data_IF_287324601094
#
_entry.id   IF_287324601094
#
_cell.length_a   1.000
_cell.length_b   1.000
_cell.length_c   1.000
_cell.angle_alpha   90.00
_cell.angle_beta   90.00
_cell.angle_gamma   90.00
#
_symmetry.space_group_name_H-M   'P 1'
#
loop_
_entity.id
_entity.type
_entity.pdbx_description
1 polymer ?
#
# COMPACT_ATOMS: atom_id res chain seq x y z
N UNK A 1 35.00 -8.54 43.42
CA UNK A 1 33.26 -8.55 42.39
C UNK A 1 34.45 -7.78 40.58
N UNK A 2 34.34 -8.36 39.91
CA UNK A 2 34.40 -7.76 38.59
C UNK A 2 33.85 -8.71 37.40
N UNK A 3 32.69 -7.77 37.08
CA UNK A 3 32.32 -8.35 35.88
C UNK A 3 32.54 -6.99 34.57
N UNK A 4 33.32 -8.08 33.95
CA UNK A 4 34.15 -6.91 32.41
C UNK A 4 32.73 -6.85 31.36
N UNK A 5 33.19 -5.38 31.00
CA UNK A 5 32.01 -5.35 29.71
C UNK A 5 32.92 -5.81 28.50
N UNK A 6 31.84 -6.33 28.15
CA UNK A 6 32.45 -6.56 26.24
C UNK A 6 30.99 -6.28 24.94
N UNK A 7 32.05 -4.79 24.89
CA UNK A 7 31.68 -4.25 23.47
C UNK A 7 31.83 -5.41 22.53
N UNK A 8 31.32 -5.59 21.63
CA UNK A 8 31.41 -6.19 20.39
C UNK A 8 31.05 -5.01 19.46
N UNK A 9 32.46 -4.36 18.83
CA UNK A 9 31.67 -3.69 17.64
C UNK A 9 31.78 -5.02 16.51
N UNK A 10 31.02 -4.69 15.59
CA UNK A 10 30.79 -5.51 14.65
C UNK A 10 30.52 -4.27 12.98
N UNK A 11 32.16 -4.21 12.36
CA UNK A 11 32.02 -2.79 11.71
C UNK A 11 32.91 -3.92 10.26
N UNK A 12 32.43 -4.26 9.22
CA UNK A 12 32.49 -4.64 7.89
C UNK A 12 33.09 -5.94 7.66
N UNK A 13 32.35 -6.86 6.61
CA UNK A 13 32.25 -7.22 5.66
C UNK A 13 31.55 -8.30 4.84
N UNK A 14 31.10 -7.69 3.82
CA UNK A 14 29.85 -8.84 2.45
C UNK A 14 31.63 -8.89 2.07
N UNK A 15 31.55 -10.59 2.08
CA UNK A 15 32.67 -11.52 1.41
C UNK A 15 31.58 -12.78 1.34
N UNK A 16 31.38 -13.22 0.35
CA UNK A 16 30.85 -14.00 -0.76
C UNK A 16 31.30 -14.83 -0.85
N UNK A 17 31.14 -15.59 0.09
CA UNK A 17 31.80 -17.32 0.08
C UNK A 17 31.10 -18.84 0.11
N UNK A 18 30.28 -18.41 -1.34
CA UNK A 18 29.58 -20.19 -1.57
C UNK A 18 30.47 -21.39 -0.53
N UNK A 19 29.38 -22.02 0.33
CA UNK A 19 30.21 -22.70 1.36
C UNK A 19 29.03 -23.56 1.60
N UNK A 20 28.26 -24.69 0.36
CA UNK A 20 27.63 -26.37 0.77
C UNK A 20 26.95 -26.43 2.06
N UNK A 21 25.34 -26.27 1.89
CA UNK A 21 24.38 -27.09 2.77
C UNK A 21 23.85 -27.57 2.02
N UNK A 22 23.12 -28.99 1.82
CA UNK A 22 22.60 -29.75 0.91
C UNK A 22 21.25 -29.09 0.85
N UNK A 23 20.46 -28.36 0.20
CA UNK A 23 19.27 -28.35 -0.30
C UNK A 23 19.08 -28.46 -1.76
N UNK A 24 18.32 -29.89 -1.46
CA UNK A 24 17.59 -30.03 -2.64
C UNK A 24 16.75 -29.45 -3.28
N UNK A 25 17.22 -27.97 -4.33
CA UNK A 25 16.33 -27.68 -4.93
C UNK A 25 16.85 -27.86 -6.50
N UNK A 26 15.72 -28.43 -7.38
CA UNK A 26 16.38 -28.54 -8.90
C UNK A 26 16.27 -27.16 -9.28
N UNK A 27 17.49 -27.34 -9.93
CA UNK A 27 18.22 -26.18 -11.12
C UNK A 27 17.09 -26.39 -12.17
N UNK A 28 15.76 -26.02 -12.45
CA UNK A 28 15.53 -26.07 -13.51
C UNK A 28 15.78 -25.07 -14.51
N UNK A 29 16.89 -25.18 -15.05
CA UNK A 29 17.25 -24.75 -16.33
C UNK A 29 15.37 -24.06 -17.17
N UNK A 30 15.08 -22.95 -16.92
CA UNK A 30 14.27 -22.24 -18.19
C UNK A 30 14.93 -21.91 -19.22
N UNK A 31 14.84 -22.78 -20.23
CA UNK A 31 15.48 -23.16 -21.24
C UNK A 31 14.71 -22.26 -22.39
N UNK A 32 13.33 -21.58 -22.41
CA UNK A 32 12.02 -21.29 -23.36
C UNK A 32 11.92 -19.80 -22.86
N UNK A 33 12.00 -18.92 -24.30
CA UNK A 33 10.88 -17.53 -23.85
C UNK A 33 9.68 -17.74 -22.84
N UNK A 34 8.69 -18.85 -23.62
CA UNK A 34 7.78 -18.41 -22.68
C UNK A 34 7.96 -18.92 -21.12
N UNK A 35 8.57 -20.37 -20.71
CA UNK A 35 8.92 -19.72 -19.13
C UNK A 35 9.42 -19.22 -18.95
N UNK A 36 10.64 -18.74 -19.17
CA UNK A 36 11.39 -17.21 -18.49
C UNK A 36 10.02 -16.12 -18.47
N UNK A 37 9.28 -16.06 -19.59
CA UNK A 37 8.34 -14.75 -19.72
C UNK A 37 7.14 -15.09 -18.31
N UNK A 38 6.71 -16.37 -18.60
CA UNK A 38 5.57 -17.09 -17.71
C UNK A 38 6.05 -16.59 -15.70
N UNK A 39 7.81 -16.57 -15.69
CA UNK A 39 8.20 -16.98 -14.74
C UNK A 39 8.09 -15.42 -14.06
N UNK A 40 8.52 -14.58 -14.87
CA UNK A 40 8.42 -13.33 -14.79
C UNK A 40 7.35 -12.49 -14.35
N UNK A 41 6.74 -12.49 -15.21
CA UNK A 41 4.82 -12.32 -15.14
C UNK A 41 4.60 -12.81 -13.29
N UNK A 42 4.80 -13.95 -13.30
CA UNK A 42 4.58 -14.25 -12.11
C UNK A 42 5.11 -13.79 -10.97
N UNK A 43 6.50 -13.62 -11.17
CA UNK A 43 7.48 -12.92 -10.14
C UNK A 43 7.29 -11.37 -9.59
N UNK A 44 6.52 -11.13 -10.54
CA UNK A 44 6.42 -9.53 -11.01
C UNK A 44 5.19 -9.11 -10.27
N UNK A 45 4.65 -10.47 -10.28
CA UNK A 45 3.06 -10.20 -10.12
C UNK A 45 1.88 -9.61 -11.07
N UNK A 46 2.50 -9.26 -12.31
CA UNK A 46 1.79 -8.73 -13.71
C UNK A 46 0.24 -8.59 -13.65
N UNK A 47 -0.24 -9.99 -13.26
CA UNK A 47 -1.39 -10.06 -13.19
C UNK A 47 -2.24 -9.26 -12.20
N UNK A 48 -1.69 -8.77 -10.68
CA UNK A 48 -2.78 -7.98 -10.33
C UNK A 48 -2.21 -6.77 -9.78
N UNK A 49 -1.22 -6.37 -10.89
CA UNK A 49 -0.55 -4.78 -10.84
C UNK A 49 -1.72 -4.14 -11.51
N UNK A 50 -1.88 -2.47 -10.94
CA UNK A 50 -2.71 -2.19 -11.66
C UNK A 50 -1.70 -0.43 -12.15
N UNK A 51 -2.71 -0.07 -12.54
CA UNK A 51 -1.92 1.29 -13.98
C UNK A 51 -1.00 2.48 -12.35
N UNK A 52 -1.72 1.81 -11.38
CA UNK A 52 -0.46 2.81 -9.87
C UNK A 52 0.44 1.96 -9.30
N UNK A 53 0.59 0.86 -9.94
CA UNK A 53 0.87 0.13 -8.59
C UNK A 53 2.77 0.55 -9.08
N UNK A 54 4.02 -0.89 -8.57
CA UNK A 54 5.15 -0.31 -9.24
C UNK A 54 5.36 -0.42 -10.82
N UNK A 55 6.43 0.16 -11.47
CA UNK A 55 6.69 0.42 -12.68
C UNK A 55 7.79 -0.50 -13.14
N UNK A 56 6.96 -2.10 -13.25
CA UNK A 56 7.76 -3.10 -13.50
C UNK A 56 8.09 -3.71 -15.57
N UNK A 57 7.58 -2.47 -16.29
CA UNK A 57 7.36 -2.72 -17.26
C UNK A 57 8.63 -2.10 -18.18
N UNK A 58 9.75 -1.42 -17.73
CA UNK A 58 11.07 -0.99 -17.73
C UNK A 58 11.71 -2.75 -17.88
N UNK A 59 12.00 -3.25 -16.63
CA UNK A 59 12.59 -4.38 -16.53
C UNK A 59 12.10 -5.73 -16.96
N UNK A 60 10.68 -5.77 -17.43
CA UNK A 60 10.36 -6.70 -18.58
C UNK A 60 10.86 -6.36 -19.71
N UNK A 61 10.79 -5.68 -19.94
CA UNK A 61 11.02 -5.14 -21.69
C UNK A 61 12.30 -5.30 -21.73
N UNK A 62 13.47 -4.96 -20.94
CA UNK A 62 15.16 -5.58 -20.75
C UNK A 62 14.99 -7.05 -21.04
N UNK A 63 14.13 -8.19 -19.87
CA UNK A 63 14.55 -9.54 -20.24
C UNK A 63 13.98 -9.62 -21.32
N UNK A 64 12.87 -9.11 -22.37
CA UNK A 64 12.37 -9.40 -23.47
C UNK A 64 13.82 -9.03 -24.67
N UNK A 65 14.53 -8.12 -24.63
CA UNK A 65 15.62 -7.96 -25.10
C UNK A 65 16.57 -8.55 -25.18
N UNK A 66 16.97 -8.96 -23.90
CA UNK A 66 17.96 -9.83 -23.89
C UNK A 66 17.60 -11.73 -23.85
N UNK A 67 16.35 -12.14 -24.09
CA UNK A 67 16.00 -12.88 -24.55
C UNK A 67 15.44 -13.65 -25.58
N UNK A 68 14.73 -12.58 -26.08
CA UNK A 68 14.16 -12.94 -27.91
C UNK A 68 15.03 -12.79 -28.96
N UNK A 69 14.74 -12.80 -30.26
CA UNK A 69 15.29 -12.77 -31.26
C UNK A 69 15.29 -10.91 -31.27
N UNK A 70 16.54 -10.99 -31.94
CA UNK A 70 16.65 -9.17 -32.05
C UNK A 70 15.70 -8.58 -33.72
N UNK A 71 15.66 -9.38 -34.42
CA UNK A 71 14.67 -9.28 -34.92
C UNK A 71 13.16 -9.24 -35.13
N UNK A 72 13.12 -9.72 -34.51
CA UNK A 72 11.29 -9.34 -33.50
C UNK A 72 10.94 -8.00 -32.62
N UNK A 73 12.28 -7.90 -31.50
CA UNK A 73 12.48 -6.82 -31.06
C UNK A 73 12.53 -5.65 -31.87
N UNK A 74 13.37 -5.47 -33.06
CA UNK A 74 13.42 -4.76 -33.82
C UNK A 74 12.00 -4.04 -34.74
N UNK A 75 12.14 -4.92 -34.96
CA UNK A 75 9.91 -4.93 -36.03
C UNK A 75 9.25 -4.55 -34.29
N UNK A 76 9.69 -4.95 -33.42
CA UNK A 76 8.57 -4.20 -32.21
C UNK A 76 8.74 -2.77 -32.57
N UNK A 77 10.22 -2.65 -32.41
CA UNK A 77 10.38 -1.08 -32.04
C UNK A 77 10.28 0.09 -33.33
N UNK A 78 10.36 -0.59 -34.71
CA UNK A 78 9.89 -0.22 -35.95
C UNK A 78 8.22 0.29 -35.80
N UNK A 79 7.14 -0.87 -35.21
CA UNK A 79 5.94 -0.54 -34.97
C UNK A 79 5.76 -0.05 -34.43
N UNK A 80 6.12 0.43 -33.29
CA UNK A 80 6.10 1.70 -31.90
C UNK A 80 6.05 2.65 -32.71
N UNK A 81 7.86 3.42 -33.20
CA UNK A 81 8.02 3.88 -33.54
C UNK A 81 6.60 5.12 -35.09
N UNK A 82 6.25 3.88 -35.69
CA UNK A 82 4.75 4.30 -36.33
C UNK A 82 3.60 4.75 -35.43
N UNK A 83 3.52 3.89 -34.75
CA UNK A 83 2.04 3.72 -33.53
C UNK A 83 1.98 4.95 -32.82
N UNK A 84 3.07 4.52 -31.70
CA UNK A 84 3.29 5.34 -30.31
C UNK A 84 2.42 6.57 -30.30
N UNK A 85 3.22 7.73 -31.33
CA UNK A 85 2.46 8.91 -31.16
C UNK A 85 1.25 9.42 -31.14
N UNK A 86 0.58 8.70 -32.85
CA UNK A 86 -0.74 9.09 -32.41
C UNK A 86 -1.90 7.70 -31.21
N UNK A 87 -1.19 7.32 -30.57
CA UNK A 87 -1.41 6.07 -29.13
C UNK A 87 -1.41 7.16 -27.66
N UNK A 88 -0.24 7.74 -27.58
CA UNK A 88 0.02 8.90 -27.08
C UNK A 88 -1.11 10.10 -27.23
N UNK A 89 -1.13 10.41 -28.39
CA UNK A 89 -2.09 11.87 -28.73
C UNK A 89 -3.71 11.53 -28.34
N UNK A 90 -3.94 10.29 -28.45
CA UNK A 90 -5.70 9.81 -28.48
C UNK A 90 -5.62 9.21 -26.48
N UNK A 91 -4.51 8.81 -25.83
CA UNK A 91 -4.83 8.79 -24.53
C UNK A 91 -4.05 9.94 -23.76
N UNK A 92 -3.62 10.92 -24.17
CA UNK A 92 -3.76 12.64 -23.30
C UNK A 92 -4.87 12.92 -23.35
N UNK A 93 -5.96 12.55 -24.40
CA UNK A 93 -7.14 13.08 -24.34
C UNK A 93 -8.54 12.43 -23.71
N UNK A 94 -8.54 11.38 -23.17
CA UNK A 94 -8.95 10.60 -22.38
C UNK A 94 -9.13 10.93 -21.00
N UNK A 95 -10.27 10.35 -19.93
CA UNK A 95 -10.14 10.66 -18.70
C UNK A 95 -9.26 9.73 -17.95
N UNK A 96 -8.42 9.59 -16.67
CA UNK A 96 -8.21 9.10 -15.97
C UNK A 96 -8.32 7.77 -15.76
N UNK A 97 -9.64 7.84 -15.57
CA UNK A 97 -10.82 6.69 -15.42
C UNK A 97 -10.87 5.78 -16.80
N UNK A 98 -10.81 6.14 -18.09
CA UNK A 98 -10.50 5.78 -19.23
C UNK A 98 -9.16 5.03 -19.75
N UNK A 99 -8.04 5.72 -18.92
CA UNK A 99 -6.63 5.06 -18.80
C UNK A 99 -6.67 3.57 -17.86
N UNK A 100 -7.47 4.09 -16.62
CA UNK A 100 -7.49 3.10 -16.13
C UNK A 100 -7.96 1.68 -16.60
N UNK A 101 -8.67 1.80 -17.30
CA UNK A 101 -9.66 1.03 -17.96
C UNK A 101 -8.71 0.29 -19.11
N UNK A 102 -8.38 0.63 -19.93
CA UNK A 102 -7.57 0.57 -21.18
C UNK A 102 -6.85 -0.27 -20.39
N UNK A 103 -6.06 0.50 -19.52
CA UNK A 103 -4.99 -0.35 -19.04
C UNK A 103 -5.10 -1.99 -18.60
N UNK A 104 -5.99 -1.86 -17.78
CA UNK A 104 -6.39 -3.64 -17.61
C UNK A 104 -6.86 -4.23 -18.38
N UNK A 105 -7.64 -3.64 -19.46
CA UNK A 105 -7.91 -4.19 -20.31
C UNK A 105 -6.76 -5.04 -21.42
N UNK A 106 -5.55 -3.95 -21.68
CA UNK A 106 -4.57 -4.18 -22.40
C UNK A 106 -3.31 -5.53 -21.67
N UNK A 107 -3.51 -5.07 -20.29
CA UNK A 107 -2.95 -5.93 -19.02
C UNK A 107 -3.26 -7.59 -19.41
N UNK A 108 -4.69 -7.41 -19.25
CA UNK A 108 -5.44 -8.74 -19.58
C UNK A 108 -4.98 -9.66 -20.75
N UNK A 109 -5.41 -8.77 -22.14
CA UNK A 109 -4.58 -9.16 -23.03
C UNK A 109 -3.56 -9.60 -23.80
N UNK A 110 -2.57 -8.57 -22.71
CA UNK A 110 -0.86 -9.32 -22.85
C UNK A 110 -0.48 -10.81 -21.98
N UNK A 111 -1.14 -10.53 -20.93
CA UNK A 111 -1.03 -11.69 -20.17
C UNK A 111 -1.58 -13.24 -21.10
N UNK A 112 -2.52 -12.91 -21.97
CA UNK A 112 -3.19 -13.87 -22.57
C UNK A 112 -2.14 -14.44 -24.02
N UNK A 113 -1.39 -13.46 -24.62
CA UNK A 113 -0.54 -13.76 -25.66
C UNK A 113 0.46 -15.28 -25.40
N UNK A 114 -0.57 -15.79 -26.38
CA UNK A 114 -0.42 -17.54 -26.61
C UNK A 114 0.33 -17.39 -28.03
N UNK A 115 1.40 -17.71 -28.60
CA UNK A 115 2.02 -18.23 -30.14
C UNK A 115 2.91 -19.19 -29.22
N UNK A 116 2.63 -20.06 -30.41
CA UNK A 116 4.19 -21.25 -30.52
C UNK A 116 5.22 -20.81 -31.45
N UNK A 117 5.20 -19.82 -31.94
CA UNK A 117 5.96 -18.82 -32.61
C UNK A 117 6.81 -17.58 -31.81
N UNK A 118 8.34 -17.82 -31.69
CA UNK A 118 9.41 -17.11 -30.43
C UNK A 118 9.04 -15.78 -31.18
N UNK A 119 9.28 -15.51 -32.37
CA UNK A 119 9.37 -14.01 -33.11
C UNK A 119 7.91 -13.26 -32.66
N UNK A 120 6.26 -13.58 -32.94
CA UNK A 120 5.50 -13.02 -32.76
C UNK A 120 5.23 -13.06 -31.17
N UNK A 121 5.57 -13.92 -30.54
CA UNK A 121 5.40 -13.55 -28.67
C UNK A 121 6.47 -12.64 -28.78
N UNK A 122 7.70 -12.22 -29.00
CA UNK A 122 8.28 -11.14 -28.36
C UNK A 122 7.75 -9.94 -28.64
N UNK A 123 7.77 -10.07 -29.95
CA UNK A 123 7.04 -8.81 -30.52
C UNK A 123 5.69 -8.42 -29.82
N UNK A 124 5.07 -8.78 -30.19
CA UNK A 124 3.38 -8.76 -29.42
C UNK A 124 3.51 -8.40 -27.67
N UNK A 125 4.31 -9.45 -27.01
CA UNK A 125 5.01 -8.51 -25.66
C UNK A 125 5.09 -7.40 -25.45
N UNK A 126 6.57 -7.43 -26.29
CA UNK A 126 7.45 -6.03 -26.08
C UNK A 126 6.58 -4.96 -26.27
N UNK A 127 5.65 -4.78 -27.74
CA UNK A 127 4.56 -4.03 -27.95
C UNK A 127 3.50 -3.39 -26.82
N UNK A 128 3.03 -4.18 -25.93
CA UNK A 128 2.02 -4.37 -24.88
C UNK A 128 2.43 -3.71 -23.92
N UNK A 129 3.53 -4.58 -23.38
CA UNK A 129 4.12 -3.65 -22.31
C UNK A 129 4.74 -2.15 -22.17
N UNK A 130 5.06 -1.80 -23.55
CA UNK A 130 5.47 -0.26 -23.84
C UNK A 130 4.02 0.62 -23.79
N UNK A 131 2.91 0.13 -24.00
CA UNK A 131 1.47 0.66 -24.25
C UNK A 131 1.44 0.55 -22.90
N UNK A 132 1.39 -0.32 -21.87
CA UNK A 132 1.23 -0.46 -20.18
C UNK A 132 1.73 0.38 -19.73
N UNK A 133 3.27 0.56 -20.27
CA UNK A 133 3.94 1.86 -19.69
C UNK A 133 3.73 3.28 -19.84
N UNK A 134 3.45 3.57 -21.01
CA UNK A 134 2.97 4.22 -21.84
C UNK A 134 1.76 5.45 -21.18
N UNK A 135 0.62 4.25 -20.46
CA UNK A 135 -0.66 4.60 -20.06
C UNK A 135 -0.61 4.83 -18.78
N UNK A 136 1.05 4.16 -17.88
CA UNK A 136 1.16 4.72 -16.64
C UNK A 136 1.79 5.54 -16.76
N UNK A 137 2.88 6.03 -17.46
CA UNK A 137 3.23 7.56 -16.92
C UNK A 137 2.61 8.76 -17.89
N UNK A 138 1.15 8.17 -18.25
CA UNK A 138 0.23 9.25 -18.63
C UNK A 138 -0.56 9.30 -17.30
N UNK A 139 -1.27 8.03 -16.78
CA UNK A 139 -1.58 8.68 -15.62
C UNK A 139 -1.15 9.68 -14.70
N UNK A 140 0.00 9.16 -14.49
CA UNK A 140 0.94 9.97 -13.35
C UNK A 140 1.38 11.80 -13.56
N UNK A 141 1.20 11.90 -14.95
CA UNK A 141 1.43 13.01 -15.79
C UNK A 141 0.47 13.87 -15.40
N UNK A 142 -0.93 13.39 -15.67
CA UNK A 142 -2.07 13.96 -15.42
C UNK A 142 -2.12 14.00 -13.63
N UNK A 143 -1.60 13.57 -12.67
CA UNK A 143 -1.60 13.76 -11.36
C UNK A 143 -0.64 15.14 -11.29
N UNK A 144 0.38 15.05 -11.90
CA UNK A 144 1.43 15.84 -11.70
C UNK A 144 1.23 17.56 -12.22
N UNK A 145 0.57 17.10 -13.30
CA UNK A 145 -0.20 18.53 -14.11
C UNK A 145 -1.31 19.34 -13.48
N UNK A 146 -2.47 18.64 -12.66
CA UNK A 146 -3.39 19.19 -11.32
C UNK A 146 -2.14 19.96 -10.75
N UNK A 147 -1.56 19.25 -10.02
CA UNK A 147 -0.68 20.16 -8.63
C UNK A 147 0.44 21.39 -9.23
N UNK A 148 0.67 21.71 -10.39
CA UNK A 148 1.63 22.66 -10.97
C UNK A 148 1.28 23.85 -11.86
N UNK A 149 -0.28 24.10 -11.90
CA UNK A 149 -0.83 24.97 -12.67
C UNK A 149 -2.54 25.21 -11.96
N UNK A 150 -2.70 25.40 -10.96
CA UNK A 150 -3.86 26.24 -10.07
C UNK A 150 -4.43 27.37 -11.29
N UNK A 151 -5.72 26.53 -12.18
CA UNK A 151 -6.07 28.21 -13.13
C UNK A 151 -6.48 29.59 -12.03
N UNK A 152 -5.43 30.72 -12.24
CA UNK A 152 -6.00 31.80 -11.53
C UNK A 152 -7.30 32.39 -12.09
N UNK A 153 -8.19 32.71 -10.81
CA UNK A 153 -9.27 33.41 -11.08
C UNK A 153 -9.26 34.75 -11.04
N UNK A 154 -10.00 35.53 -12.42
CA UNK A 154 -10.55 36.63 -11.88
C UNK A 154 -11.91 36.75 -11.72
N UNK A 155 -12.87 36.96 -11.02
CA UNK A 155 -14.67 36.84 -10.26
C UNK A 155 -14.80 37.83 -11.66
N UNK A 156 -16.46 37.16 -12.24
CA UNK A 156 -17.42 37.80 -11.59
C UNK A 156 -18.77 37.32 -13.01
N UNK A 157 -19.86 37.20 -12.65
CA UNK A 157 -20.94 37.48 -13.30
C UNK A 157 -21.14 36.54 -14.62
N UNK A 158 -22.03 35.59 -14.81
CA UNK A 158 -24.06 35.24 -15.15
C UNK A 158 -23.71 34.46 -15.29
N UNK A 159 -24.70 33.68 -14.47
CA UNK A 159 -26.17 32.67 -14.17
C UNK A 159 -25.81 31.58 -16.18
N UNK A 160 -25.74 30.23 -15.97
CA UNK A 160 -26.56 29.70 -16.42
C UNK A 160 -25.31 27.97 -16.57
N UNK A 161 -26.58 27.03 -15.71
CA UNK A 161 -25.63 25.44 -16.24
C UNK A 161 -24.29 25.02 -16.02
N UNK A 162 -24.14 24.42 -15.03
CA UNK A 162 -22.72 23.38 -15.12
C UNK A 162 -23.32 22.74 -14.03
N UNK A 163 -23.41 21.13 -13.96
CA UNK A 163 -23.21 19.89 -13.52
C UNK A 163 -21.65 19.83 -12.45
N UNK A 164 -22.11 19.33 -10.97
CA UNK A 164 -21.73 19.48 -10.33
C UNK A 164 -20.43 18.55 -10.02
N UNK A 165 -18.81 19.95 -9.65
CA UNK A 165 -17.42 19.82 -9.88
C UNK A 165 -17.43 18.03 -8.92
N UNK A 166 -16.82 17.16 -9.80
CA UNK A 166 -16.33 15.86 -9.10
C UNK A 166 -15.39 16.35 -8.00
N UNK A 167 -15.12 16.52 -7.35
CA UNK A 167 -13.93 16.55 -6.06
C UNK A 167 -13.56 14.90 -6.19
N UNK A 168 -12.62 14.30 -6.25
CA UNK A 168 -11.94 13.25 -6.01
C UNK A 168 -12.06 13.00 -4.34
N UNK A 169 -13.09 12.61 -3.61
CA UNK A 169 -13.00 12.24 -2.70
C UNK A 169 -12.08 11.88 -1.68
N UNK A 170 -11.36 13.01 -1.35
CA UNK A 170 -10.24 12.50 0.36
C UNK A 170 -10.77 12.68 1.93
N UNK A 171 -10.11 11.91 2.45
CA UNK A 171 -10.12 12.09 4.12
C UNK A 171 -9.49 12.94 4.28
N UNK A 172 -10.01 14.17 4.60
CA UNK A 172 -9.99 15.09 5.44
C UNK A 172 -9.06 15.30 6.79
N UNK A 173 -7.92 15.06 7.17
CA UNK A 173 -7.35 15.44 8.21
C UNK A 173 -7.21 16.83 8.90
N UNK A 174 -7.75 16.81 9.78
CA UNK A 174 -7.52 17.79 11.29
C UNK A 174 -5.90 17.74 11.90
N UNK A 175 -4.80 18.62 11.41
CA UNK A 175 -3.70 18.81 11.63
C UNK A 175 -3.37 19.67 12.56
N UNK A 176 -2.88 19.66 13.69
CA UNK A 176 -3.34 20.43 14.80
C UNK A 176 -1.82 21.38 15.05
N UNK A 177 -1.42 22.21 14.30
CA UNK A 177 0.19 22.76 14.20
C UNK A 177 0.17 24.32 15.24
N UNK A 178 -0.89 24.56 15.71
CA UNK A 178 -0.72 26.06 16.56
C UNK A 178 0.42 25.84 17.66
N UNK A 179 0.94 25.19 17.89
CA UNK A 179 2.10 25.46 18.95
C UNK A 179 3.31 24.88 18.51
N UNK A 180 3.31 24.84 16.51
CA UNK A 180 4.86 24.24 16.32
C UNK A 180 5.40 25.40 15.47
N UNK A 181 6.41 25.27 15.18
CA UNK A 181 7.49 26.77 14.86
C UNK A 181 8.99 25.75 13.89
N UNK A 182 9.31 26.66 13.24
CA UNK A 182 10.58 25.86 12.49
C UNK A 182 10.32 24.55 11.86
N UNK A 183 10.81 23.46 12.26
CA UNK A 183 11.83 22.24 11.97
C UNK A 183 10.16 21.36 12.19
N UNK A 184 9.32 21.54 13.89
CA UNK A 184 8.87 20.87 13.84
C UNK A 184 7.29 21.18 12.85
N UNK A 185 6.93 22.30 12.16
CA UNK A 185 6.27 22.50 11.74
C UNK A 185 6.21 22.11 10.22
N UNK A 186 7.36 21.88 9.54
CA UNK A 186 8.32 21.14 8.38
C UNK A 186 7.80 19.44 8.51
N UNK A 187 7.93 19.47 9.54
CA UNK A 187 7.30 17.49 10.08
C UNK A 187 5.87 17.34 10.00
N UNK A 188 5.18 18.10 10.68
CA UNK A 188 3.78 18.30 10.93
C UNK A 188 3.58 18.35 9.87
N UNK A 189 3.65 18.82 8.58
CA UNK A 189 2.95 19.05 7.42
C UNK A 189 3.38 17.75 6.47
N UNK A 190 5.01 17.47 6.81
CA UNK A 190 5.31 15.52 6.15
C UNK A 190 4.10 15.06 6.61
N UNK A 191 3.88 14.74 8.16
CA UNK A 191 3.08 13.69 8.73
C UNK A 191 1.60 14.23 8.19
N UNK A 192 0.75 15.19 8.10
CA UNK A 192 -0.10 15.45 6.99
C UNK A 192 0.11 14.67 5.94
N UNK A 193 0.78 14.86 5.41
CA UNK A 193 1.16 14.49 4.01
C UNK A 193 1.07 12.87 4.00
N UNK A 194 1.66 12.09 5.06
CA UNK A 194 1.61 10.60 4.86
C UNK A 194 0.55 10.13 5.41
N UNK A 195 -0.48 10.72 6.33
CA UNK A 195 -1.64 10.91 6.79
C UNK A 195 -2.50 10.73 5.54
N UNK A 196 -2.73 11.23 4.63
CA UNK A 196 -3.48 11.32 3.09
C UNK A 196 -2.66 10.11 2.31
N UNK A 197 -1.74 10.02 2.14
CA UNK A 197 -0.87 8.89 1.31
C UNK A 197 -1.55 7.54 2.24
N UNK A 198 -1.37 7.08 3.16
CA UNK A 198 -2.06 5.86 3.49
C UNK A 198 -3.33 5.94 3.54
N UNK A 199 -4.04 7.25 3.97
CA UNK A 199 -5.72 7.10 3.81
C UNK A 199 -6.24 6.69 2.31
N UNK A 200 -5.52 7.52 1.37
CA UNK A 200 -6.01 7.02 0.07
C UNK A 200 -5.15 6.02 -0.68
N UNK A 201 -4.53 5.12 0.03
CA UNK A 201 -3.91 3.66 -0.06
C UNK A 201 -4.91 2.74 0.42
N UNK A 202 -5.06 3.05 1.56
CA UNK A 202 -6.72 2.02 2.10
C UNK A 202 -7.94 1.87 1.74
N UNK A 203 -8.33 3.31 1.39
CA UNK A 203 -9.34 3.71 -0.23
C UNK A 203 -9.44 2.89 -1.13
N UNK A 204 -7.80 2.79 -1.88
CA UNK A 204 -7.42 2.23 -3.09
C UNK A 204 -7.31 0.57 -2.96
N UNK A 205 -7.09 0.20 -1.81
CA UNK A 205 -7.13 -1.63 -1.75
C UNK A 205 -8.66 -2.04 -1.09
N UNK A 206 -9.28 -0.61 -1.08
CA UNK A 206 -10.77 -0.85 -1.05
C UNK A 206 -11.01 -1.81 0.88
N UNK A 207 -10.16 -1.56 1.22
CA UNK A 207 -10.47 -1.63 3.11
C UNK A 207 -10.91 -0.35 3.85
N UNK A 208 -10.98 0.90 2.88
CA UNK A 208 -11.90 1.98 3.48
C UNK A 208 -12.53 2.13 2.16
N UNK A 209 -13.71 1.95 2.52
CA UNK A 209 -15.07 2.55 1.37
C UNK A 209 -15.28 3.39 1.36
N UNK A 210 -16.29 4.25 0.72
CA UNK A 210 -16.81 5.78 0.38
C UNK A 210 -17.81 5.95 1.26
N UNK A 211 -18.52 5.08 2.18
CA UNK A 211 -19.08 5.17 3.30
C UNK A 211 -17.92 5.20 4.79
N UNK A 212 -17.11 4.86 4.62
CA UNK A 212 -15.86 5.20 5.47
C UNK A 212 -15.19 6.41 5.32
N UNK A 213 -14.98 6.59 3.87
CA UNK A 213 -14.40 7.52 4.26
C UNK A 213 -15.26 9.11 4.32
N UNK A 214 -16.89 9.27 4.17
CA UNK A 214 -17.67 10.17 4.97
C UNK A 214 -17.66 10.30 6.14
N UNK A 215 -17.37 8.77 6.71
CA UNK A 215 -17.67 8.93 8.10
C UNK A 215 -16.45 9.77 8.62
N UNK A 216 -14.80 9.12 8.25
CA UNK A 216 -13.56 9.42 8.70
C UNK A 216 -13.00 10.91 7.95
N UNK A 217 -13.92 11.34 7.18
CA UNK A 217 -13.41 12.92 7.09
C UNK A 217 -13.92 13.82 8.09
N UNK A 218 -12.66 14.58 8.21
CA UNK A 218 -12.50 15.56 9.09
C UNK A 218 -12.60 14.89 10.88
N UNK A 219 -12.54 14.30 10.95
CA UNK A 219 -12.49 13.06 12.22
C UNK A 219 -11.25 12.32 12.17
N UNK A 220 -10.53 12.15 11.76
CA UNK A 220 -9.03 12.16 12.25
C UNK A 220 -8.25 13.53 12.49
N UNK A 221 -7.71 13.39 13.75
CA UNK A 221 -7.34 14.40 14.26
C UNK A 221 -5.68 13.55 14.36
N UNK A 222 -4.92 15.38 14.03
CA UNK A 222 -2.82 15.04 14.47
C UNK A 222 -2.73 15.82 15.48
N UNK A 223 -2.33 15.44 16.51
CA UNK A 223 -1.30 15.95 17.49
C UNK A 223 -0.25 16.24 17.70
N UNK A 224 0.73 16.97 17.63
CA UNK A 224 1.86 16.84 18.21
C UNK A 224 2.52 17.17 19.70
N UNK A 225 3.43 16.52 19.92
CA UNK A 225 3.77 16.15 21.35
C UNK A 225 5.51 16.50 21.62
N UNK A 226 5.82 17.72 22.29
CA UNK A 226 6.91 17.91 22.23
C UNK A 226 7.81 16.85 22.61
N UNK A 227 9.09 16.81 21.86
CA UNK A 227 10.25 15.87 21.74
C UNK A 227 9.76 14.63 21.67
N UNK A 228 10.81 13.29 22.54
CA UNK A 228 10.84 12.05 22.14
C UNK A 228 9.76 11.58 23.06
N UNK A 229 8.43 12.37 23.46
CA UNK A 229 7.52 11.10 23.93
C UNK A 229 7.04 10.22 23.22
N UNK A 230 6.27 9.33 23.69
CA UNK A 230 5.38 8.14 23.06
C UNK A 230 4.37 8.50 22.78
N UNK A 231 5.14 8.46 21.07
CA UNK A 231 3.87 8.85 19.97
C UNK A 231 2.69 7.50 20.28
N UNK A 232 1.54 7.81 20.20
CA UNK A 232 0.21 6.83 20.55
C UNK A 232 -1.13 7.56 19.68
N UNK A 233 -1.97 6.77 19.50
CA UNK A 233 -3.25 7.14 19.02
C UNK A 233 -4.22 6.50 19.97
N UNK A 234 -5.56 6.87 19.77
CA UNK A 234 -7.06 6.57 20.51
C UNK A 234 -7.95 6.87 19.47
N UNK A 235 -8.85 5.92 20.06
CA UNK A 235 -10.11 5.41 19.51
C UNK A 235 -11.18 6.59 20.35
N UNK A 236 -12.30 7.24 19.58
CA UNK A 236 -13.30 7.17 20.44
C UNK A 236 -14.70 6.99 20.04
N UNK A 237 -15.75 6.37 20.72
CA UNK A 237 -16.87 6.02 20.01
C UNK A 237 -17.82 7.67 20.51
N UNK A 238 -18.91 7.38 20.32
CA UNK A 238 -20.69 7.84 21.22
C UNK A 238 -21.05 6.63 21.59
N UNK A 239 -22.00 6.41 22.44
CA UNK A 239 -22.31 5.56 22.90
C UNK A 239 -23.76 6.02 23.56
N UNK A 240 -24.75 5.69 22.90
CA UNK A 240 -26.32 5.64 23.15
C UNK A 240 -26.87 4.77 24.42
N UNK A 241 -27.23 5.58 25.90
CA UNK A 241 -26.95 4.94 27.12
C UNK A 241 -28.59 4.06 26.93
N UNK A 242 -29.01 4.34 26.20
CA UNK A 242 -30.34 3.17 26.05
C UNK A 242 -30.27 2.39 25.29
N UNK A 243 -30.53 2.96 24.06
CA UNK A 243 -30.35 1.92 22.48
C UNK A 243 -29.11 1.17 22.80
N UNK A 244 -27.41 1.40 23.56
CA UNK A 244 -26.37 1.11 23.37
C UNK A 244 -25.79 1.02 21.82
N UNK A 245 -26.18 1.60 20.87
CA UNK A 245 -26.25 2.13 19.83
C UNK A 245 -24.70 3.22 19.69
N UNK A 246 -23.66 2.76 18.75
CA UNK A 246 -22.55 3.63 18.81
C UNK A 246 -22.49 3.74 17.72
N UNK A 247 -21.45 5.30 17.76
CA UNK A 247 -21.43 6.31 16.43
C UNK A 247 -19.72 6.60 16.84
N UNK A 248 -18.92 6.30 15.63
CA UNK A 248 -17.74 7.08 15.73
C UNK A 248 -17.49 8.46 16.02
N UNK A 249 -16.97 8.89 17.03
CA UNK A 249 -16.53 10.57 17.30
C UNK A 249 -15.33 10.96 16.47
N UNK A 250 -14.02 10.45 16.86
CA UNK A 250 -12.79 10.92 16.10
C UNK A 250 -11.76 10.01 16.85
N UNK A 251 -10.93 9.66 16.17
CA UNK A 251 -9.24 9.25 16.15
C UNK A 251 -8.74 10.09 16.04
N UNK A 252 -7.69 10.03 17.34
CA UNK A 252 -6.63 11.43 17.17
C UNK A 252 -5.05 10.36 17.59
N UNK A 253 -4.30 10.90 16.77
CA UNK A 253 -2.93 10.65 16.41
C UNK A 253 -2.02 11.66 17.53
N UNK A 254 -1.44 10.97 18.55
CA UNK A 254 -0.57 11.70 19.35
C UNK A 254 1.16 11.43 18.70
N UNK A 255 1.11 12.87 17.92
CA UNK A 255 2.96 12.32 17.25
C UNK A 255 3.81 12.89 18.16
N UNK A 256 4.87 12.43 18.03
CA UNK A 256 6.37 12.79 18.85
C UNK A 256 7.08 14.29 17.84
N UNK A 257 7.59 15.07 18.03
CA UNK A 257 8.45 16.18 17.27
C UNK A 257 10.00 15.27 17.73
N UNK A 258 10.71 14.50 18.06
CA UNK A 258 11.64 13.73 17.89
C UNK A 258 12.55 13.95 16.63
N UNK A 259 13.27 14.36 16.98
CA UNK A 259 14.54 14.62 16.14
C UNK A 259 15.63 13.95 15.81
N UNK A 260 16.11 12.69 16.63
CA UNK A 260 16.58 11.82 16.89
C UNK A 260 16.70 11.11 15.23
N UNK A 261 17.77 10.62 14.85
CA UNK A 261 18.23 10.21 13.62
C UNK A 261 17.42 8.66 13.72
N UNK A 262 17.69 8.11 14.23
CA UNK A 262 16.61 6.75 14.38
C UNK A 262 15.51 6.55 14.42
N UNK A 263 14.53 7.87 14.90
CA UNK A 263 13.72 7.86 15.41
C UNK A 263 12.78 8.32 13.70
N UNK A 264 13.57 9.85 12.99
CA UNK A 264 13.12 9.87 11.94
C UNK A 264 13.04 8.82 10.35
N UNK A 265 14.46 8.14 10.64
CA UNK A 265 14.59 6.93 9.82
C UNK A 265 13.41 5.89 9.69
N UNK A 266 12.66 5.97 10.98
CA UNK A 266 11.46 4.98 11.38
C UNK A 266 10.65 5.36 11.17
N UNK A 267 10.42 6.46 10.86
CA UNK A 267 8.86 7.31 11.39
C UNK A 267 7.65 6.78 10.29
N UNK A 268 7.94 6.87 8.91
CA UNK A 268 7.32 6.54 8.13
C UNK A 268 6.35 5.22 8.87
N UNK A 269 7.30 3.90 8.99
CA UNK A 269 6.93 2.59 9.02
C UNK A 269 6.01 2.70 10.59
N UNK A 270 6.45 3.38 11.84
CA UNK A 270 5.45 3.96 12.56
C UNK A 270 4.51 4.65 12.73
N UNK A 271 4.27 6.02 12.04
CA UNK A 271 2.86 6.02 11.84
C UNK A 271 2.18 5.34 11.17
N UNK A 272 2.53 4.67 10.02
CA UNK A 272 1.91 3.75 9.13
C UNK A 272 0.73 2.57 10.21
N UNK A 273 2.00 2.39 11.17
CA UNK A 273 1.55 1.07 11.89
C UNK A 273 -0.07 1.82 13.02
N UNK A 274 0.74 2.64 13.63
CA UNK A 274 -0.30 3.65 14.61
C UNK A 274 -1.97 3.60 13.71
N UNK A 275 -1.40 4.24 12.70
CA UNK A 275 -2.96 4.54 12.25
C UNK A 275 -3.24 3.79 11.66
N UNK A 276 -3.11 2.86 11.03
CA UNK A 276 -3.37 1.42 10.91
C UNK A 276 -4.19 0.69 12.03
N UNK A 277 -3.18 0.68 13.33
CA UNK A 277 -3.99 0.16 14.83
C UNK A 277 -4.77 0.78 14.94
N UNK A 278 -5.23 2.13 14.58
CA UNK A 278 -6.31 3.15 15.32
C UNK A 278 -7.65 2.42 14.10
N UNK A 279 -7.05 2.54 12.63
CA UNK A 279 -8.45 2.28 11.58
C UNK A 279 -8.91 0.93 12.09
N UNK A 280 -8.11 -0.30 12.70
CA UNK A 280 -8.15 -1.58 12.95
C UNK A 280 -9.76 -1.43 13.97
N UNK A 281 -9.55 -0.47 14.70
CA UNK A 281 -10.57 -0.25 15.83
C UNK A 281 -11.87 0.39 15.51
N UNK A 282 -11.87 1.39 14.21
CA UNK A 282 -12.77 1.72 13.78
C UNK A 282 -13.45 0.47 12.63
N UNK A 283 -12.34 -0.42 11.87
CA UNK A 283 -13.44 -1.60 11.53
C UNK A 283 -13.89 -2.33 12.29
N UNK A 284 -13.37 -2.73 13.29
CA UNK A 284 -13.69 -3.80 14.32
C UNK A 284 -15.43 -3.34 14.88
N UNK A 285 -15.29 -2.02 15.00
CA UNK A 285 -16.95 -1.32 15.90
C UNK A 285 -18.14 -1.38 14.53
N UNK A 286 -17.34 -1.06 13.45
CA UNK A 286 -18.27 -0.50 12.47
C UNK A 286 -18.39 -1.19 10.90
N UNK A 287 -17.75 -1.90 10.60
CA UNK A 287 -17.49 -2.72 9.25
C UNK A 287 -17.38 -4.09 9.62
N UNK A 288 -16.79 -4.77 10.25
CA UNK A 288 -16.86 -6.34 10.85
C UNK A 288 -18.26 -6.27 11.51
N UNK A 289 -19.07 -7.30 10.22
CA UNK A 289 -20.33 -7.64 10.93
C UNK A 289 -20.10 -8.60 11.75
N UNK A 290 -19.03 -9.52 11.46
CA UNK A 290 -18.57 -10.57 12.16
C UNK A 290 -17.21 -10.96 13.48
N UNK A 291 -16.98 -9.68 13.21
CA UNK A 291 -15.73 -9.45 14.24
C UNK A 291 -15.87 -10.27 15.89
N UNK A 292 -17.26 -10.91 16.10
CA UNK A 292 -17.21 -11.50 17.06
C UNK A 292 -16.54 -13.32 16.75
N UNK A 293 -16.20 -13.47 15.53
CA UNK A 293 -15.62 -14.58 14.93
C UNK A 293 -14.08 -14.33 15.16
N UNK A 294 -13.90 -13.64 14.93
CA UNK A 294 -12.26 -12.95 15.49
C UNK A 294 -12.21 -12.96 16.84
N UNK A 295 -13.16 -12.64 17.43
CA UNK A 295 -12.63 -12.71 18.84
C UNK A 295 -12.69 -14.11 19.74
N UNK A 296 -13.40 -15.21 19.24
CA UNK A 296 -13.13 -16.29 19.56
C UNK A 296 -12.34 -17.34 19.21
N UNK A 297 -11.25 -16.66 18.27
CA UNK A 297 -9.78 -17.28 18.32
C UNK A 297 -8.74 -17.56 19.29
N UNK A 298 -8.80 -16.52 19.63
CA UNK A 298 -7.69 -16.43 21.43
C UNK A 298 -8.75 -16.15 22.71
N UNK A 299 -10.29 -16.11 22.71
CA UNK A 299 -11.07 -15.54 24.13
C UNK A 299 -11.98 -16.91 24.11
N UNK A 300 -12.76 -16.66 24.90
CA UNK A 300 -13.98 -17.06 25.11
C UNK A 300 -14.38 -16.43 26.32
N UNK A 301 -15.76 -16.55 26.75
CA UNK A 301 -16.15 -15.52 27.67
C UNK A 301 -15.92 -15.11 28.94
N UNK A 302 -14.83 -13.77 28.55
CA UNK A 302 -13.73 -13.11 29.04
C UNK A 302 -12.46 -13.62 29.30
N UNK A 303 -12.09 -14.80 28.95
CA UNK A 303 -10.91 -15.55 29.49
C UNK A 303 -9.92 -15.14 27.77
N UNK A 304 -8.49 -14.89 28.26
CA UNK A 304 -7.58 -15.59 27.33
C UNK A 304 -7.10 -17.04 26.95
N UNK A 305 -7.32 -17.68 25.86
CA UNK A 305 -7.29 -19.33 25.44
C UNK A 305 -5.72 -19.10 24.95
N UNK A 306 -5.34 -18.13 24.56
CA UNK A 306 -3.88 -18.17 23.42
C UNK A 306 -2.91 -18.25 24.70
N UNK A 307 -2.04 -18.93 24.20
CA UNK A 307 -0.16 -18.05 25.01
C UNK A 307 0.01 -17.10 23.97
N UNK A 308 1.11 -16.32 24.40
CA UNK A 308 1.68 -15.01 24.18
C UNK A 308 2.08 -15.43 22.49
N UNK A 309 2.13 -16.73 22.01
CA UNK A 309 2.61 -16.59 20.81
C UNK A 309 1.54 -16.70 19.61
N UNK A 310 0.05 -16.73 20.13
CA UNK A 310 -1.15 -16.38 19.35
C UNK A 310 -1.33 -14.83 19.50
N UNK A 311 -0.53 -14.21 19.88
CA UNK A 311 -0.60 -12.87 19.62
C UNK A 311 1.05 -11.91 18.93
N UNK A 312 0.38 -10.97 17.74
CA UNK A 312 1.29 -10.46 17.41
C UNK A 312 2.37 -9.64 17.97
N UNK A 313 1.64 -9.06 19.42
CA UNK A 313 2.07 -8.27 20.53
C UNK A 313 1.74 -8.02 21.99
N UNK A 314 2.51 -8.27 22.81
CA UNK A 314 2.28 -8.05 23.97
C UNK A 314 0.72 -7.10 24.23
N UNK A 315 0.52 -5.95 23.64
CA UNK A 315 -0.49 -4.76 23.35
C UNK A 315 -1.34 -5.55 22.76
N UNK A 316 -1.50 -6.58 22.06
CA UNK A 316 -2.69 -7.33 21.81
C UNK A 316 -3.60 -8.42 22.78
N UNK A 317 -2.56 -8.51 23.77
CA UNK A 317 -3.03 -9.56 24.85
C UNK A 317 -4.06 -8.80 25.58
N UNK A 318 -4.17 -7.45 25.76
CA UNK A 318 -5.14 -6.60 26.61
C UNK A 318 -6.89 -6.89 26.32
N UNK A 319 -7.02 -6.12 25.46
CA UNK A 319 -8.06 -6.81 24.97
C UNK A 319 -8.63 -7.50 23.85
N UNK A 320 -10.05 -7.60 23.55
CA UNK A 320 -10.13 -8.28 22.26
C UNK A 320 -10.21 -7.75 21.00
N UNK A 321 -10.50 -5.68 21.23
CA UNK A 321 -10.61 -5.08 20.21
C UNK A 321 -8.89 -4.74 20.17
N UNK A 322 -8.24 -4.57 21.05
CA UNK A 322 -6.52 -4.64 20.61
C UNK A 322 -5.85 -5.65 19.95
N UNK A 323 -6.15 -6.99 20.12
CA UNK A 323 -5.66 -7.71 19.37
C UNK A 323 -6.39 -7.55 18.15
N UNK A 324 -7.81 -7.37 17.50
CA UNK A 324 -8.16 -7.40 16.32
C UNK A 324 -7.40 -5.89 15.90
N UNK A 325 -7.29 -4.80 16.25
CA UNK A 325 -6.65 -3.94 15.64
C UNK A 325 -4.73 -3.88 15.65
N UNK A 326 -4.07 -4.59 16.72
CA UNK A 326 -2.92 -4.81 16.01
C UNK A 326 -2.87 -6.23 14.99
N UNK A 327 -3.99 -7.00 15.27
CA UNK A 327 -3.64 -8.28 13.93
C UNK A 327 -3.84 -7.31 12.78
N UNK A 328 -4.83 -6.46 12.45
CA UNK A 328 -4.94 -5.57 11.07
C UNK A 328 -4.15 -4.65 10.80
N UNK A 329 -3.09 -4.25 11.91
CA UNK A 329 -1.92 -3.32 11.23
C UNK A 329 -0.88 -4.36 10.97
N UNK A 330 -0.82 -5.27 11.65
CA UNK A 330 0.18 -6.50 11.53
C UNK A 330 0.53 -6.99 9.94
N UNK A 331 -1.53 -7.08 9.27
CA UNK A 331 -1.72 -7.75 8.26
C UNK A 331 -1.24 -6.16 6.83
N UNK A 332 -1.72 -5.28 7.62
CA UNK A 332 -1.36 -3.85 6.55
C UNK A 332 -0.51 -3.94 6.45
N UNK A 333 0.56 -3.75 7.31
CA UNK A 333 1.84 -3.50 7.15
C UNK A 333 2.73 -4.87 5.77
N UNK A 334 2.06 -5.82 6.41
CA UNK A 334 2.63 -7.48 5.51
C UNK A 334 2.44 -7.31 4.34
N UNK A 335 0.92 -6.72 3.79
CA UNK A 335 0.23 -6.31 2.33
C UNK A 335 1.58 -5.89 1.42
N UNK A 336 2.38 -5.07 2.00
CA UNK A 336 3.74 -4.01 1.17
C UNK A 336 4.68 -5.10 1.75
N UNK A 337 5.06 -5.71 2.31
CA UNK A 337 6.47 -6.57 2.17
C UNK A 337 7.44 -6.01 2.93
N UNK A 338 6.98 -5.32 3.71
CA UNK A 338 8.02 -4.17 4.61
C UNK A 338 8.51 -4.99 6.03
N UNK A 339 9.46 -5.86 5.74
CA UNK A 339 9.94 -7.19 6.58
C UNK A 339 11.14 -5.92 7.92
N UNK A 340 10.32 -5.06 8.67
CA UNK A 340 10.74 -4.23 9.89
C UNK A 340 10.47 -4.52 10.93
N UNK A 341 8.99 -5.44 10.99
CA UNK A 341 9.01 -5.88 12.21
C UNK A 341 9.46 -7.53 12.23
N UNK A 342 10.13 -8.12 12.92
CA UNK A 342 10.54 -9.30 13.14
C UNK A 342 9.01 -10.49 12.79
N UNK A 343 9.39 -11.52 12.15
CA UNK A 343 8.88 -12.50 11.77
C UNK A 343 7.60 -12.84 12.16
N UNK A 344 6.51 -12.71 11.75
CA UNK A 344 5.57 -13.49 12.56
C UNK A 344 5.55 -14.73 13.35
N UNK A 345 4.78 -14.50 14.26
CA UNK A 345 5.19 -15.81 14.95
C UNK A 345 4.32 -17.11 14.30
N UNK A 346 4.93 -17.78 13.47
CA UNK A 346 4.23 -19.13 12.87
C UNK A 346 3.53 -19.71 13.79
N UNK A 347 1.96 -19.23 13.82
CA UNK A 347 0.82 -20.45 14.99
C UNK A 347 -0.31 -20.69 13.91
N UNK A 348 -0.48 -21.53 14.05
CA UNK A 348 -2.08 -21.67 13.45
C UNK A 348 -3.13 -20.54 13.83
N UNK A 349 -3.30 -20.25 15.10
CA UNK A 349 -4.02 -18.86 15.73
C UNK A 349 -3.68 -18.13 14.68
N UNK A 350 -2.10 -17.52 14.27
CA UNK A 350 -2.66 -15.96 13.52
C UNK A 350 -2.44 -16.39 12.27
N UNK A 351 -2.66 -17.79 11.58
CA UNK A 351 -2.78 -17.94 10.06
C UNK A 351 -4.34 -17.84 10.06
N UNK A 352 -5.25 -18.22 11.37
CA UNK A 352 -6.78 -17.75 11.87
C UNK A 352 -7.21 -16.53 11.50
N UNK A 353 -6.55 -15.68 12.25
CA UNK A 353 -6.43 -14.27 12.04
C UNK A 353 -6.49 -13.46 11.25
N UNK A 354 -5.06 -14.13 10.11
CA UNK A 354 -4.90 -13.43 8.86
C UNK A 354 -6.33 -13.76 8.11
N UNK A 355 -6.74 -15.30 8.10
CA UNK A 355 -8.02 -15.71 6.98
C UNK A 355 -8.98 -14.91 7.15
N UNK A 356 -9.38 -14.54 8.58
CA UNK A 356 -10.26 -13.63 8.69
C UNK A 356 -10.72 -12.30 8.14
N UNK A 357 -9.58 -11.30 8.00
CA UNK A 357 -8.99 -10.58 7.20
C UNK A 357 -9.29 -10.61 5.63
N UNK A 358 -8.56 -12.14 5.18
CA UNK A 358 -8.95 -12.27 3.59
C UNK A 358 -10.35 -12.54 3.77
N UNK A 359 -11.21 -12.87 4.36
CA UNK A 359 -12.38 -12.89 4.11
C UNK A 359 -13.14 -11.88 4.10
N UNK A 360 -12.66 -10.72 5.10
CA UNK A 360 -13.12 -9.51 5.05
C UNK A 360 -12.90 -8.28 3.80
N UNK A 361 -11.73 -8.80 3.61
CA UNK A 361 -11.03 -8.09 2.10
C UNK A 361 -10.72 -9.18 1.04
N UNK A 362 -11.42 -10.16 0.59
CA UNK A 362 -11.38 -10.98 -0.59
C UNK A 362 -10.41 -10.51 -1.42
N UNK A 363 -10.68 -9.38 -1.86
CA UNK A 363 -9.64 -8.47 -3.03
C UNK A 363 -8.74 -7.76 -2.63
N UNK A 364 -7.30 -8.39 -1.41
CA UNK A 364 -6.40 -8.19 -1.48
C UNK A 364 -5.68 -9.21 -1.11
#
# INVERSE_FOLDING_TARGET
MKKKYLSILLLGTLLLHFGTGKAENSDQKLDSIFEIQDYVEQTLNIKSSTISSRNYFPLIKEILEKKCPSESIDEAKSTLEQTLPTRQELISQISPNRIKYEFEKIKTSTLQIQTENPTEFCKKKYISYTFLEMMRNQNLSHYQNEQEHPAANPRQSERENSTSQNQQPTIEVQNNTKNLSGLDLTFAEQTKQFAHEELTNLLSLGILNPYDQETLNNHIEINYLPGCKKTHGSFHILQNKTTKEKKFKTLKLNIATCNTAEYQANYRAYFKQILAHELGHYIYFFRDQNSQAFDTICRNNEQNTCNSKGFFSEYAQKSKEEDYAESFAYRYKNLEKEKEFGSAPTSETIHQKENHFNQLFPFL
#
